data_IF_023433289567
#
_entry.id   IF_023433289567
#
_cell.length_a   1.000
_cell.length_b   1.000
_cell.length_c   1.000
_cell.angle_alpha   90.00
_cell.angle_beta   90.00
_cell.angle_gamma   90.00
#
_symmetry.space_group_name_H-M   'P 1'
#
loop_
_entity.id
_entity.type
_entity.pdbx_description
1 polymer ?
#
# COMPACT_ATOMS: atom_id res chain seq x y z
N UNK A 1 -4.38 20.48 -3.49
CA UNK A 1 -5.19 21.11 -2.20
C UNK A 1 -3.43 21.34 -1.69
N UNK A 2 -3.93 22.97 -0.85
CA UNK A 2 -2.72 23.28 -0.24
C UNK A 2 -3.55 22.45 1.24
N UNK A 3 -2.23 21.97 1.77
CA UNK A 3 -2.14 21.38 2.82
C UNK A 3 -2.43 22.59 4.38
N UNK A 4 -3.09 22.70 5.09
CA UNK A 4 -3.05 23.53 6.25
C UNK A 4 -1.82 23.97 6.84
N UNK A 5 -1.26 24.59 6.89
CA UNK A 5 0.66 24.91 7.09
C UNK A 5 0.80 23.75 8.66
N UNK A 6 -0.67 24.38 9.61
CA UNK A 6 -0.76 23.62 10.81
C UNK A 6 -0.80 22.10 10.87
N UNK A 7 -1.83 21.89 9.88
CA UNK A 7 -1.87 20.27 9.51
C UNK A 7 -0.87 19.65 9.10
N UNK A 8 -0.24 20.03 8.14
CA UNK A 8 1.12 19.72 7.76
C UNK A 8 2.18 19.68 8.73
N UNK A 9 3.00 20.58 9.37
CA UNK A 9 3.20 20.58 10.75
C UNK A 9 3.44 19.60 11.73
N UNK A 10 2.02 19.00 11.67
CA UNK A 10 1.44 18.01 12.59
C UNK A 10 2.28 16.74 11.92
N UNK A 11 1.54 16.33 10.60
CA UNK A 11 2.29 15.15 9.75
C UNK A 11 3.53 15.28 9.72
N UNK A 12 4.69 16.70 9.67
CA UNK A 12 5.75 16.22 9.39
C UNK A 12 6.60 16.45 10.44
N UNK A 13 6.36 16.97 11.63
CA UNK A 13 7.30 16.71 12.72
C UNK A 13 7.53 15.06 13.22
N UNK A 14 6.56 14.20 13.22
CA UNK A 14 7.03 13.14 14.08
C UNK A 14 7.76 12.54 13.00
N UNK A 15 7.23 12.81 11.45
CA UNK A 15 8.29 12.00 10.74
C UNK A 15 9.49 12.28 11.15
N UNK A 16 10.01 13.47 10.98
CA UNK A 16 11.75 14.56 11.22
C UNK A 16 12.25 13.89 12.30
N UNK A 17 11.29 13.80 13.75
CA UNK A 17 12.04 13.00 14.70
C UNK A 17 12.09 11.87 14.37
N UNK A 18 11.71 11.00 13.64
CA UNK A 18 11.89 9.14 13.26
C UNK A 18 13.03 9.18 12.48
N UNK A 19 13.18 9.86 10.81
CA UNK A 19 14.56 10.40 10.61
C UNK A 19 15.85 10.71 11.16
N UNK A 20 15.63 11.35 12.26
CA UNK A 20 16.66 11.74 13.59
C UNK A 20 17.00 10.74 13.86
N UNK A 21 15.89 10.27 14.49
CA UNK A 21 16.04 9.05 15.40
C UNK A 21 17.25 7.62 14.16
N UNK A 22 16.76 7.26 13.31
CA UNK A 22 16.99 6.42 12.16
C UNK A 22 18.78 6.49 12.10
N UNK A 23 18.55 8.37 11.94
CA UNK A 23 20.05 8.73 11.38
C UNK A 23 21.11 8.18 12.51
N UNK A 24 21.03 8.88 14.09
CA UNK A 24 21.33 8.61 14.93
C UNK A 24 21.63 7.59 15.41
N UNK A 25 20.76 6.52 15.07
CA UNK A 25 20.71 5.22 15.44
C UNK A 25 22.04 4.60 14.33
N UNK A 26 22.10 4.73 13.06
CA UNK A 26 22.53 4.53 12.09
C UNK A 26 24.05 4.64 12.46
N UNK A 27 24.19 6.16 12.55
CA UNK A 27 25.93 6.42 12.79
C UNK A 27 26.49 5.88 14.18
N UNK A 28 25.55 5.17 15.04
CA UNK A 28 26.33 4.17 16.17
C UNK A 28 26.31 2.89 15.99
N UNK A 29 26.23 2.39 14.61
CA UNK A 29 26.35 1.23 14.01
C UNK A 29 25.21 0.51 14.64
N UNK A 30 24.14 1.51 14.90
CA UNK A 30 23.23 0.01 15.78
C UNK A 30 22.13 0.13 14.32
N UNK A 31 21.60 -1.43 14.06
CA UNK A 31 20.08 -1.48 13.02
C UNK A 31 19.27 -1.03 14.19
N UNK A 32 18.78 0.19 13.07
CA UNK A 32 16.97 0.20 13.10
C UNK A 32 16.00 -0.97 13.31
N UNK A 33 15.93 -1.44 12.30
CA UNK A 33 15.49 -2.53 12.16
C UNK A 33 16.08 -3.96 12.01
N UNK A 34 16.42 -4.49 13.14
CA UNK A 34 17.43 -5.57 13.37
C UNK A 34 16.81 -6.74 12.31
N UNK A 35 17.70 -7.94 11.07
CA UNK A 35 17.44 -8.58 10.32
C UNK A 35 16.84 -9.76 11.11
N UNK A 36 15.28 -10.31 10.78
CA UNK A 36 14.89 -11.10 11.47
C UNK A 36 15.40 -12.71 10.81
N UNK A 37 15.80 -13.18 11.04
CA UNK A 37 15.93 -14.59 10.22
C UNK A 37 14.93 -14.90 9.11
N UNK A 38 15.02 -15.01 7.90
CA UNK A 38 14.01 -15.73 6.92
C UNK A 38 13.79 -17.13 6.75
N UNK A 39 12.75 -17.65 7.35
CA UNK A 39 12.50 -18.73 6.89
C UNK A 39 12.39 -19.32 5.69
N UNK A 40 13.32 -20.12 4.67
CA UNK A 40 13.07 -20.66 3.15
C UNK A 40 11.60 -20.63 2.95
N UNK A 41 10.28 -20.14 2.49
CA UNK A 41 9.45 -20.54 2.28
C UNK A 41 8.99 -21.63 1.26
N UNK A 42 8.25 -22.78 1.51
CA UNK A 42 8.42 -23.70 0.63
C UNK A 42 6.93 -23.10 -0.31
N UNK A 43 7.55 -22.92 -1.81
CA UNK A 43 6.68 -21.90 -2.53
C UNK A 43 5.73 -23.53 -3.30
N UNK A 44 4.55 -22.89 -3.50
CA UNK A 44 3.37 -23.72 -4.32
C UNK A 44 3.36 -23.10 -5.86
N UNK A 45 3.60 -23.62 -7.15
CA UNK A 45 3.41 -22.73 -8.04
C UNK A 45 2.13 -21.88 -8.56
N UNK A 46 0.97 -22.53 -7.96
CA UNK A 46 -0.49 -21.99 -7.90
C UNK A 46 -0.46 -20.39 -7.62
N UNK A 47 -0.13 -20.50 -6.13
CA UNK A 47 -0.06 -18.94 -5.55
C UNK A 47 0.14 -17.54 -6.23
N UNK A 48 1.58 -17.85 -7.07
CA UNK A 48 2.19 -16.62 -7.52
C UNK A 48 1.74 -16.70 -8.90
N UNK A 49 1.07 -17.89 -9.42
CA UNK A 49 0.63 -17.71 -10.85
C UNK A 49 -0.77 -17.06 -10.81
N UNK A 50 -1.24 -16.75 -9.43
CA UNK A 50 -2.78 -16.80 -9.68
C UNK A 50 -2.70 -15.12 -9.10
N UNK A 51 -1.28 -14.82 -8.34
CA UNK A 51 -1.38 -13.32 -8.03
C UNK A 51 -0.60 -12.64 -9.20
N UNK A 52 0.14 -13.27 -10.22
CA UNK A 52 0.44 -12.76 -11.49
C UNK A 52 -0.76 -12.55 -12.87
N UNK A 53 -1.55 -13.38 -12.26
CA UNK A 53 -3.15 -12.78 -13.18
C UNK A 53 -3.66 -12.45 -12.33
N UNK A 54 -3.64 -12.19 -11.21
CA UNK A 54 -4.66 -10.62 -10.72
C UNK A 54 -3.78 -9.42 -11.54
N UNK A 55 -2.61 -9.52 -11.38
CA UNK A 55 -1.81 -8.28 -11.80
C UNK A 55 -2.20 -8.03 -12.96
N UNK A 56 -2.12 -9.28 -14.04
CA UNK A 56 -1.87 -8.60 -15.14
C UNK A 56 -3.63 -8.24 -15.44
N UNK A 57 -4.33 -8.77 -15.16
CA UNK A 57 -5.80 -7.88 -15.23
C UNK A 57 -5.73 -6.06 -15.29
N UNK A 58 -5.49 -6.00 -13.52
CA UNK A 58 -4.77 -4.54 -13.46
C UNK A 58 -4.38 -3.54 -14.04
N UNK A 59 -3.20 -4.57 -14.76
CA UNK A 59 -2.10 -3.86 -15.69
C UNK A 59 -2.84 -3.49 -17.23
N UNK A 60 -3.54 -4.61 -17.50
CA UNK A 60 -3.98 -4.20 -18.96
C UNK A 60 -5.70 -2.95 -18.48
N UNK A 61 -6.07 -2.90 -17.49
CA UNK A 61 -6.97 -2.11 -17.07
C UNK A 61 -6.26 -0.38 -17.26
N UNK A 62 -5.46 -0.70 -16.93
CA UNK A 62 -4.48 0.43 -16.97
C UNK A 62 -3.78 1.08 -18.15
N UNK A 63 -3.07 0.24 -19.35
CA UNK A 63 -2.90 0.32 -19.97
C UNK A 63 -3.89 0.40 -21.18
N UNK A 64 -5.11 0.51 -20.70
CA UNK A 64 -6.31 0.50 -21.48
C UNK A 64 -6.81 2.06 -21.88
N UNK A 65 -6.42 2.75 -20.35
CA UNK A 65 -6.08 4.00 -19.91
C UNK A 65 -5.72 5.19 -20.58
N UNK A 66 -4.47 4.22 -21.30
CA UNK A 66 -3.58 5.33 -22.14
C UNK A 66 -3.54 5.52 -23.31
N UNK A 67 -3.95 3.92 -23.97
CA UNK A 67 -3.95 3.73 -25.36
C UNK A 67 -5.31 3.61 -26.10
N UNK A 68 -6.51 3.97 -25.11
CA UNK A 68 -7.86 4.00 -25.41
C UNK A 68 -8.14 5.43 -26.15
N UNK A 69 -8.30 5.76 -27.04
CA UNK A 69 -9.02 7.59 -27.22
C UNK A 69 -9.89 7.90 -26.14
N UNK A 70 -9.49 9.31 -26.61
CA UNK A 70 -10.05 10.28 -24.98
C UNK A 70 -11.88 10.30 -25.01
N UNK A 71 -12.41 9.95 -26.02
CA UNK A 71 -13.41 9.82 -26.50
C UNK A 71 -14.26 8.42 -25.73
N UNK A 72 -13.83 7.25 -25.69
CA UNK A 72 -13.47 6.13 -25.01
C UNK A 72 -13.80 6.23 -23.75
N UNK A 73 -12.74 6.71 -23.24
CA UNK A 73 -12.33 6.70 -21.52
C UNK A 73 -13.28 7.95 -21.15
N UNK A 74 -13.98 9.33 -22.06
CA UNK A 74 -14.60 9.95 -21.59
C UNK A 74 -16.27 9.88 -21.76
N UNK A 75 -16.93 8.46 -21.71
CA UNK A 75 -17.97 8.61 -21.17
C UNK A 75 -17.44 8.12 -19.88
N UNK A 76 -18.29 9.32 -19.25
CA UNK A 76 -17.65 9.97 -17.62
C UNK A 76 -17.60 8.10 -16.87
N UNK A 77 -16.39 7.64 -16.26
CA UNK A 77 -16.46 6.75 -15.54
C UNK A 77 -17.26 7.45 -14.44
N UNK A 78 -18.14 6.63 -14.01
CA UNK A 78 -19.29 6.82 -13.40
C UNK A 78 -18.85 6.94 -11.82
N UNK A 79 -19.07 8.36 -11.38
CA UNK A 79 -18.67 8.56 -9.98
C UNK A 79 -19.14 7.17 -9.07
N UNK A 80 -18.34 6.24 -8.04
CA UNK A 80 -18.39 5.45 -7.56
C UNK A 80 -19.28 5.22 -6.70
N UNK A 81 -20.39 4.25 -7.19
CA UNK A 81 -21.31 3.84 -5.96
C UNK A 81 -21.11 3.70 -4.97
N UNK A 82 -21.92 4.02 -4.24
CA UNK A 82 -22.16 2.59 -2.85
C UNK A 82 -21.38 1.41 -2.86
N UNK A 83 -22.76 1.01 -3.78
CA UNK A 83 -22.91 -0.38 -4.49
C UNK A 83 -21.48 -0.94 -4.88
N UNK A 84 -20.64 -0.18 -6.19
CA UNK A 84 -19.37 0.38 -6.31
C UNK A 84 -18.54 -0.13 -5.13
N UNK A 85 -18.40 0.55 -4.37
CA UNK A 85 -17.68 0.70 -3.06
C UNK A 85 -17.65 -0.85 -2.23
N UNK A 86 -19.17 -1.68 -2.07
CA UNK A 86 -19.63 -3.02 -1.31
C UNK A 86 -18.77 -4.09 -2.09
N UNK A 87 -19.11 -3.48 -3.71
CA UNK A 87 -18.37 -5.04 -4.24
C UNK A 87 -16.79 -4.85 -4.26
N UNK A 88 -15.91 -3.76 -4.31
CA UNK A 88 -14.53 -3.44 -4.45
C UNK A 88 -14.45 -4.17 -2.61
N UNK A 89 -15.30 -3.68 -1.99
CA UNK A 89 -14.42 -4.69 -0.59
C UNK A 89 -15.15 -5.94 -0.44
N UNK A 90 -16.05 -6.53 -1.06
CA UNK A 90 -16.10 -7.97 -1.38
C UNK A 90 -15.46 -8.88 -2.07
N UNK A 91 -14.50 -8.21 -3.35
CA UNK A 91 -13.60 -8.49 -4.49
C UNK A 91 -12.27 -8.70 -3.50
N UNK A 92 -11.82 -8.07 -3.05
CA UNK A 92 -10.71 -7.68 -1.94
C UNK A 92 -10.37 -9.21 -0.75
N UNK A 93 -12.06 -8.72 0.08
CA UNK A 93 -11.78 -10.10 1.40
C UNK A 93 -12.42 -11.30 0.25
N UNK A 94 -13.06 -11.75 -1.20
CA UNK A 94 -12.48 -12.96 -1.28
C UNK A 94 -11.40 -13.46 -1.93
N UNK A 95 -10.60 -12.52 -2.59
CA UNK A 95 -9.33 -12.83 -2.58
C UNK A 95 -8.09 -12.72 -1.62
N UNK A 96 -8.49 -12.31 -0.62
CA UNK A 96 -7.66 -12.81 0.92
C UNK A 96 -8.39 -14.23 1.54
N UNK A 97 -9.31 -14.48 1.36
CA UNK A 97 -10.61 -15.71 1.42
C UNK A 97 -9.83 -17.28 0.54
N UNK A 98 -8.95 -16.57 -0.64
CA UNK A 98 -8.84 -17.91 -1.36
C UNK A 98 -7.50 -17.78 -1.48
N UNK A 99 -6.53 -16.52 -1.52
CA UNK A 99 -5.18 -16.34 -1.13
C UNK A 99 -4.89 -16.98 -0.07
N UNK A 100 -4.71 -16.74 1.09
CA UNK A 100 -4.55 -17.08 2.25
C UNK A 100 -4.35 -18.84 2.36
N UNK A 101 -5.54 -19.49 2.18
CA UNK A 101 -5.78 -20.87 1.94
C UNK A 101 -4.13 -21.72 1.21
N UNK A 102 -4.74 -20.92 -0.45
CA UNK A 102 -3.92 -21.69 -1.52
C UNK A 102 -2.14 -21.12 -1.03
N UNK A 103 -1.75 -20.02 -0.17
CA UNK A 103 -0.46 -19.90 0.03
C UNK A 103 -0.24 -20.90 0.95
N UNK A 104 -0.57 -20.79 2.19
CA UNK A 104 -0.08 -22.17 2.88
C UNK A 104 -0.78 -23.46 2.76
N UNK A 105 -1.19 -23.92 1.48
CA UNK A 105 -1.55 -25.14 0.87
C UNK A 105 -2.75 -25.80 2.26
N UNK A 106 -3.20 -25.33 2.64
CA UNK A 106 -4.01 -25.57 3.58
C UNK A 106 -3.73 -25.40 4.95
N UNK A 107 -2.40 -25.52 5.68
CA UNK A 107 -1.36 -25.88 6.37
C UNK A 107 -1.23 -24.42 7.07
N UNK A 108 -2.26 -24.37 7.87
CA UNK A 108 -1.92 -22.45 8.49
C UNK A 108 -0.43 -22.25 9.66
N UNK A 109 0.26 -24.13 9.55
CA UNK A 109 1.26 -23.56 10.31
C UNK A 109 2.45 -22.69 9.36
N UNK A 110 2.27 -23.37 8.27
CA UNK A 110 3.20 -22.72 6.85
C UNK A 110 3.32 -20.92 6.90
N UNK A 111 2.16 -20.52 7.51
CA UNK A 111 1.81 -18.91 7.50
C UNK A 111 2.96 -18.39 7.94
N UNK A 112 3.94 -18.52 8.69
CA UNK A 112 4.92 -18.17 9.68
C UNK A 112 6.31 -17.67 8.74
N UNK A 113 6.15 -18.84 7.95
CA UNK A 113 7.47 -19.10 6.76
C UNK A 113 7.38 -17.36 5.68
N UNK A 114 6.00 -17.29 5.57
CA UNK A 114 5.87 -16.34 4.59
C UNK A 114 5.83 -15.10 5.63
N UNK A 115 5.83 -14.74 6.67
CA UNK A 115 5.94 -13.73 7.91
C UNK A 115 4.66 -13.41 8.26
N UNK A 116 3.44 -14.53 8.25
CA UNK A 116 2.01 -13.63 8.93
C UNK A 116 2.38 -14.76 10.08
N UNK A 117 2.63 -13.96 11.20
CA UNK A 117 2.91 -14.56 12.61
C UNK A 117 1.87 -13.45 13.22
N UNK A 118 1.31 -14.38 14.43
CA UNK A 118 0.16 -13.08 15.41
C UNK A 118 1.41 -13.53 16.73
N UNK A 119 2.31 -13.74 16.61
CA UNK A 119 3.34 -13.70 17.76
C UNK A 119 4.16 -12.17 17.53
N UNK A 120 3.89 -11.31 19.03
CA UNK A 120 4.65 -9.92 19.05
C UNK A 120 4.71 -9.70 18.07
N UNK A 121 2.61 -8.90 18.14
CA UNK A 121 2.07 -7.84 17.10
C UNK A 121 2.51 -6.62 17.79
N UNK A 122 2.66 -6.45 19.06
CA UNK A 122 3.38 -5.07 19.06
C UNK A 122 4.47 -4.79 18.99
N UNK A 123 5.29 -5.20 18.50
CA UNK A 123 6.84 -5.31 18.02
C UNK A 123 6.03 -5.24 16.22
N UNK A 124 5.94 -5.83 15.82
CA UNK A 124 5.43 -5.36 14.47
C UNK A 124 4.32 -4.32 14.12
N UNK A 125 3.46 -3.69 15.11
CA UNK A 125 2.97 -2.38 15.18
C UNK A 125 3.64 -1.38 15.14
N UNK A 126 4.83 -1.51 16.23
CA UNK A 126 6.02 -0.29 16.11
C UNK A 126 6.61 -0.60 15.19
N UNK A 127 7.46 -1.30 14.27
CA UNK A 127 7.79 -1.55 13.30
C UNK A 127 7.00 -1.05 12.30
N UNK A 128 5.45 -1.17 12.17
CA UNK A 128 4.63 -0.46 10.74
C UNK A 128 4.31 0.82 11.26
N UNK A 129 4.25 1.55 12.41
CA UNK A 129 4.68 3.24 13.03
C UNK A 129 5.71 3.35 12.01
N UNK A 130 6.75 2.95 12.27
CA UNK A 130 8.02 3.63 12.47
C UNK A 130 7.95 3.87 10.63
N UNK A 131 8.19 2.67 9.93
CA UNK A 131 8.34 2.49 8.35
C UNK A 131 7.17 3.13 7.70
N UNK A 132 5.76 3.63 8.23
CA UNK A 132 4.85 4.74 7.90
C UNK A 132 5.75 6.51 8.17
N UNK A 133 5.94 6.34 9.17
CA UNK A 133 6.60 7.84 9.73
C UNK A 133 7.67 8.28 8.93
N UNK A 134 8.50 6.77 8.43
CA UNK A 134 9.78 7.48 7.29
C UNK A 134 9.47 7.41 6.02
N UNK A 135 8.14 6.88 5.55
CA UNK A 135 8.01 6.67 4.27
C UNK A 135 6.84 8.32 4.07
N UNK A 136 6.73 9.21 5.15
CA UNK A 136 6.27 10.45 4.99
C UNK A 136 7.30 11.20 4.04
N UNK A 137 8.36 11.74 4.26
CA UNK A 137 9.18 12.61 3.79
C UNK A 137 9.35 12.30 2.47
N UNK A 138 10.10 11.34 1.97
CA UNK A 138 10.36 10.86 0.60
C UNK A 138 8.96 10.75 0.07
N UNK A 139 8.09 10.44 0.40
CA UNK A 139 6.55 10.51 -0.47
C UNK A 139 6.07 12.22 -0.69
N UNK A 140 6.15 12.62 0.56
CA UNK A 140 5.48 14.33 0.32
C UNK A 140 6.81 14.91 -0.34
N UNK A 141 7.94 15.22 -0.89
CA UNK A 141 9.12 15.15 -1.49
C UNK A 141 8.74 14.83 -3.12
N UNK A 142 8.39 13.95 -3.05
CA UNK A 142 7.52 13.06 -4.63
C UNK A 142 6.40 14.09 -4.82
N UNK A 143 5.43 14.02 -3.91
CA UNK A 143 4.06 14.62 -4.12
C UNK A 143 4.26 16.02 -4.45
N UNK A 144 4.96 17.10 -3.78
CA UNK A 144 5.22 18.28 -4.17
C UNK A 144 6.35 18.41 -5.32
N UNK A 145 7.01 17.85 -5.54
CA UNK A 145 7.66 17.83 -6.65
C UNK A 145 7.04 16.86 -8.21
N UNK A 146 5.92 16.51 -7.91
CA UNK A 146 5.41 16.56 -9.00
C UNK A 146 3.84 16.90 -8.99
N UNK A 147 3.85 18.18 -7.90
CA UNK A 147 2.47 18.60 -7.88
C UNK A 147 1.88 19.59 -9.18
N UNK A 148 2.51 19.90 -10.27
CA UNK A 148 2.28 20.53 -11.39
C UNK A 148 1.78 19.36 -12.36
N UNK A 149 2.11 17.92 -11.82
CA UNK A 149 1.23 17.20 -13.03
C UNK A 149 -0.38 16.46 -12.54
N UNK A 150 -0.85 17.35 -11.29
CA UNK A 150 -2.49 17.57 -10.85
C UNK A 150 -3.23 18.20 -11.31
N UNK A 151 -4.56 17.62 -11.82
CA UNK A 151 -5.73 18.84 -12.59
C UNK A 151 -6.64 17.78 -11.05
N UNK A 152 -7.48 19.11 -11.34
CA UNK A 152 -8.86 18.82 -10.70
C UNK A 152 -9.25 17.11 -11.41
N UNK A 153 -9.77 16.91 -12.41
CA UNK A 153 -9.78 15.37 -12.75
C UNK A 153 -9.08 14.46 -12.44
N UNK A 154 -8.00 14.65 -11.68
CA UNK A 154 -6.86 13.85 -11.28
C UNK A 154 -6.95 13.66 -9.72
N UNK A 155 -8.15 13.82 -9.43
CA UNK A 155 -8.63 13.24 -8.43
C UNK A 155 -8.61 11.89 -8.24
N UNK A 156 -8.33 11.32 -6.86
CA UNK A 156 -8.91 9.77 -6.79
C UNK A 156 -10.51 9.77 -6.69
N UNK A 157 -10.69 8.36 -7.54
CA UNK A 157 -11.89 8.19 -7.27
C UNK A 157 -12.75 8.17 -6.19
N UNK A 158 -11.72 7.98 -4.81
CA UNK A 158 -12.51 8.01 -3.65
C UNK A 158 -12.69 9.70 -3.00
N UNK A 159 -12.47 10.60 -3.35
CA UNK A 159 -11.99 11.72 -3.17
C UNK A 159 -13.64 12.17 -3.94
N UNK A 160 -13.48 11.73 -5.01
CA UNK A 160 -14.92 12.57 -5.57
C UNK A 160 -16.28 11.56 -4.86
N UNK A 161 -16.34 10.40 -5.05
CA UNK A 161 -17.17 9.50 -4.26
C UNK A 161 -17.89 10.25 -2.65
N UNK A 162 -16.73 10.75 -1.68
CA UNK A 162 -16.95 11.33 -0.14
C UNK A 162 -17.36 13.38 -0.51
N UNK A 163 -17.07 13.56 -1.82
CA UNK A 163 -17.74 14.84 -2.31
C UNK A 163 -18.75 14.70 -2.19
N UNK A 164 -19.49 13.70 -3.88
CA UNK A 164 -20.93 13.65 -3.89
C UNK A 164 -21.80 12.75 -2.62
N UNK A 165 -21.43 12.07 -1.76
CA UNK A 165 -21.93 11.13 -0.69
C UNK A 165 -21.01 10.76 0.38
N UNK A 166 -21.48 11.64 1.69
CA UNK A 166 -20.71 12.17 2.50
C UNK A 166 -21.70 11.22 3.81
N UNK A 167 -22.44 10.71 3.46
CA UNK A 167 -22.97 9.71 4.89
C UNK A 167 -22.07 8.66 5.13
N UNK A 168 -22.04 8.98 6.91
CA UNK A 168 -21.43 7.75 7.41
C UNK A 168 -21.48 6.28 7.04
N UNK A 169 -22.52 6.40 6.28
CA UNK A 169 -22.17 4.54 5.60
C UNK A 169 -21.36 4.30 4.40
N UNK A 170 -21.18 5.38 3.83
CA UNK A 170 -20.11 5.64 2.50
C UNK A 170 -18.87 5.72 3.52
N UNK A 171 -18.78 6.34 4.43
CA UNK A 171 -17.20 6.94 4.93
C UNK A 171 -16.79 5.59 5.72
N UNK A 172 -17.73 4.72 6.18
CA UNK A 172 -17.13 3.54 6.86
C UNK A 172 -17.05 2.39 5.82
N UNK A 173 -17.75 2.36 4.73
CA UNK A 173 -17.23 1.38 3.57
C UNK A 173 -16.10 1.76 3.23
N UNK A 174 -15.78 2.85 2.92
CA UNK A 174 -14.73 3.68 2.14
C UNK A 174 -13.18 3.16 3.17
N UNK A 175 -13.56 3.32 4.51
CA UNK A 175 -12.81 3.56 5.29
C UNK A 175 -12.49 1.78 5.57
N UNK A 176 -13.39 1.20 5.58
CA UNK A 176 -13.28 -0.22 5.42
C UNK A 176 -12.17 -0.87 4.05
N UNK A 177 -12.74 -0.15 3.17
CA UNK A 177 -12.25 -0.89 1.88
C UNK A 177 -10.82 -0.82 2.11
N UNK A 178 -10.24 0.95 1.90
CA UNK A 178 -8.80 1.82 1.90
C UNK A 178 -8.54 1.53 2.90
N UNK A 179 -8.44 1.57 4.32
CA UNK A 179 -7.70 1.29 5.26
C UNK A 179 -7.56 0.30 6.03
N UNK A 180 -8.34 -1.44 5.83
CA UNK A 180 -8.37 -2.09 6.60
C UNK A 180 -8.39 -3.61 5.05
N UNK A 181 -8.89 -3.61 3.60
CA UNK A 181 -9.09 -4.61 3.13
C UNK A 181 -8.16 -4.73 2.00
N UNK A 182 -7.81 -3.21 1.64
CA UNK A 182 -6.85 -2.72 0.47
C UNK A 182 -5.46 -3.50 1.07
N UNK A 183 -4.61 -2.69 2.24
CA UNK A 183 -3.40 -2.78 2.65
C UNK A 183 -3.33 -4.45 3.10
N UNK A 184 -4.46 -5.31 3.39
CA UNK A 184 -4.25 -6.73 3.52
C UNK A 184 -4.27 -7.56 2.20
N UNK A 185 -5.48 -7.22 1.55
CA UNK A 185 -4.97 -7.82 0.21
C UNK A 185 -3.63 -7.39 -0.63
N UNK A 186 -3.35 -6.34 -0.31
CA UNK A 186 -2.08 -6.03 -1.41
C UNK A 186 -0.96 -6.03 -0.94
N UNK A 187 -0.47 -5.76 0.39
CA UNK A 187 0.40 -6.45 1.02
C UNK A 187 1.03 -8.10 1.19
N UNK A 188 -0.27 -8.58 0.63
CA UNK A 188 -0.29 -10.17 0.33
C UNK A 188 -0.25 -10.43 -0.68
N UNK A 189 -0.18 -9.73 -1.70
CA UNK A 189 0.11 -9.76 -3.19
C UNK A 189 1.27 -9.15 -3.39
N UNK A 190 1.42 -8.44 -3.33
CA UNK A 190 3.00 -7.23 -3.38
C UNK A 190 3.73 -7.91 -2.74
N UNK A 191 3.97 -7.98 -1.13
CA UNK A 191 5.13 -8.33 -0.22
C UNK A 191 5.37 -9.84 -0.36
N UNK A 192 4.16 -10.56 0.38
CA UNK A 192 4.14 -11.93 1.06
C UNK A 192 4.95 -12.65 -0.87
N UNK A 193 3.66 -12.51 -1.41
CA UNK A 193 3.65 -13.22 -2.93
C UNK A 193 4.40 -13.04 -3.76
N UNK A 194 4.47 -11.61 -4.59
CA UNK A 194 5.46 -11.49 -5.50
C UNK A 194 6.77 -11.30 -5.06
N UNK A 195 7.20 -10.71 -3.81
CA UNK A 195 8.48 -9.98 -3.48
C UNK A 195 9.37 -11.21 -2.95
N UNK A 196 8.46 -12.06 -2.26
CA UNK A 196 8.67 -13.36 -1.27
C UNK A 196 9.40 -13.76 -2.60
N UNK A 197 8.35 -14.48 -3.59
CA UNK A 197 8.76 -15.40 -4.85
C UNK A 197 10.04 -14.95 -5.64
N UNK A 198 10.13 -13.32 -6.04
CA UNK A 198 11.42 -12.86 -6.79
C UNK A 198 12.79 -12.70 -5.87
N UNK A 199 12.56 -12.89 -4.69
CA UNK A 199 13.47 -13.08 -3.83
C UNK A 199 14.12 -14.46 -4.13
N UNK A 200 13.54 -15.48 -4.31
CA UNK A 200 13.90 -16.96 -4.46
C UNK A 200 14.80 -17.12 -5.55
N UNK A 201 14.43 -16.16 -6.39
CA UNK A 201 15.32 -15.88 -8.04
C UNK A 201 16.23 -14.82 -8.45
N UNK A 202 15.99 -13.24 -7.79
CA UNK A 202 16.88 -12.36 -8.03
C UNK A 202 17.31 -11.91 -6.39
N UNK A 203 18.09 -10.90 -6.65
CA UNK A 203 18.59 -9.98 -5.59
C UNK A 203 17.80 -9.23 -5.11
N UNK A 204 17.78 -9.66 -3.74
CA UNK A 204 16.79 -8.94 -2.93
C UNK A 204 16.32 -7.42 -3.14
N UNK A 205 17.28 -6.44 -3.71
CA UNK A 205 17.20 -5.31 -4.11
C UNK A 205 16.28 -4.91 -5.43
N UNK A 206 16.88 -5.88 -6.42
CA UNK A 206 15.60 -5.86 -7.65
C UNK A 206 13.99 -7.01 -7.43
N UNK A 207 14.28 -7.78 -6.41
CA UNK A 207 12.55 -7.82 -5.85
C UNK A 207 12.23 -6.44 -5.26
N UNK A 208 12.67 -5.88 -4.22
CA UNK A 208 11.99 -4.71 -3.39
C UNK A 208 11.81 -3.78 -4.84
N UNK A 209 12.52 -3.54 -5.90
CA UNK A 209 12.32 -2.92 -6.71
C UNK A 209 11.20 -2.97 -8.03
N UNK A 210 11.58 -3.83 -8.07
CA UNK A 210 10.23 -4.98 -9.38
C UNK A 210 8.74 -4.75 -9.28
N UNK A 211 8.66 -5.22 -7.68
CA UNK A 211 7.87 -5.15 -6.21
C UNK A 211 7.12 -4.13 -6.34
N UNK A 212 7.98 -2.56 -6.52
CA UNK A 212 7.47 -1.49 -5.59
C UNK A 212 6.81 -0.72 -7.21
N UNK A 213 7.71 -1.08 -7.94
CA UNK A 213 7.09 -0.23 -9.55
C UNK A 213 5.83 -0.56 -10.01
N UNK A 214 5.70 -2.35 -9.60
CA UNK A 214 4.58 -3.03 -10.05
C UNK A 214 3.32 -2.17 -8.99
N UNK A 215 3.61 -2.18 -7.47
CA UNK A 215 2.62 -1.82 -6.98
C UNK A 215 2.52 -0.61 -6.96
N UNK A 216 3.13 0.44 -7.67
CA UNK A 216 2.87 1.78 -7.64
C UNK A 216 2.09 2.13 -9.08
N UNK A 217 2.47 1.10 -10.48
CA UNK A 217 1.45 1.26 -11.44
C UNK A 217 0.18 0.93 -11.71
N UNK A 218 0.26 0.09 -10.49
CA UNK A 218 -1.60 -0.27 -10.57
C UNK A 218 -2.20 0.58 -10.01
N UNK A 219 -1.68 1.94 -9.17
CA UNK A 219 -1.99 3.10 -8.87
C UNK A 219 -2.63 4.21 -10.17
N UNK A 220 -1.74 4.21 -11.07
CA UNK A 220 -2.42 4.99 -12.36
C UNK A 220 -1.80 6.11 -12.10
N UNK A 221 -1.69 6.84 -13.24
CA UNK A 221 -0.67 8.54 -13.01
C UNK A 221 -1.73 9.84 -12.62
N UNK A 222 -1.43 10.79 -12.16
CA UNK A 222 0.24 10.55 -11.27
C UNK A 222 0.03 9.80 -9.98
N UNK A 223 -0.31 9.20 -9.37
CA UNK A 223 -0.56 8.68 -8.44
C UNK A 223 0.84 7.79 -7.94
N UNK A 224 1.00 7.11 -8.93
CA UNK A 224 2.08 6.04 -8.88
C UNK A 224 3.50 6.80 -8.77
N UNK A 225 3.25 7.77 -8.99
CA UNK A 225 4.78 8.30 -8.55
C UNK A 225 5.27 8.85 -6.81
N UNK A 226 4.38 9.27 -6.28
CA UNK A 226 3.94 9.51 -4.73
C UNK A 226 4.41 8.26 -3.59
N UNK A 227 3.42 7.31 -4.42
CA UNK A 227 3.39 6.17 -3.94
C UNK A 227 4.71 4.52 -4.08
N UNK A 228 5.49 5.20 -5.17
CA UNK A 228 6.87 4.37 -5.36
C UNK A 228 7.41 4.40 -3.93
N UNK A 229 8.27 5.71 -3.52
CA UNK A 229 8.54 6.17 -2.22
C UNK A 229 8.02 4.59 -1.15
N UNK A 230 7.19 4.96 -0.95
CA UNK A 230 5.85 4.15 0.07
C UNK A 230 6.17 2.60 -0.20
N UNK A 231 5.91 2.11 -1.19
CA UNK A 231 6.37 0.56 -1.98
C UNK A 231 7.50 0.09 -1.64
N UNK A 232 8.72 0.91 -1.69
CA UNK A 232 9.83 0.87 -1.63
C UNK A 232 9.98 0.39 0.51
N UNK A 233 10.05 1.47 0.84
CA UNK A 233 9.74 1.33 2.37
C UNK A 233 8.99 -0.09 2.69
N UNK A 234 8.16 0.02 2.47
CA UNK A 234 7.25 -1.62 2.73
C UNK A 234 8.22 -3.06 2.26
N UNK A 235 8.58 -2.63 1.20
CA UNK A 235 9.36 -3.49 0.35
C UNK A 235 10.32 -3.79 1.30
N UNK A 236 11.26 -3.25 1.68
CA UNK A 236 12.98 -2.85 3.04
C UNK A 236 12.37 -3.62 3.95
N UNK A 237 11.00 -2.84 4.97
CA UNK A 237 10.45 -3.28 6.07
C UNK A 237 10.07 -5.20 6.14
N UNK A 238 9.04 -5.35 5.29
CA UNK A 238 8.85 -7.10 4.65
C UNK A 238 10.57 -7.49 4.44
N UNK A 239 11.51 -7.51 3.74
CA UNK A 239 12.70 -7.70 3.62
C UNK A 239 13.04 -7.97 5.27
N UNK A 240 13.50 -6.91 6.19
CA UNK A 240 14.25 -7.10 7.25
C UNK A 240 13.90 -7.68 8.28
N UNK A 241 12.05 -7.70 8.30
CA UNK A 241 11.62 -7.99 9.64
C UNK A 241 10.98 -9.76 9.38
N UNK A 242 10.30 -10.22 8.02
CA UNK A 242 9.48 -10.95 6.97
C UNK A 242 8.48 -10.77 7.88
N UNK A 243 7.52 -9.74 7.86
CA UNK A 243 6.98 -9.49 8.57
C UNK A 243 5.45 -8.58 7.76
N UNK A 244 4.49 -9.22 7.68
CA UNK A 244 3.27 -8.99 7.12
C UNK A 244 2.35 -8.14 7.71
N UNK A 245 2.33 -7.75 9.09
CA UNK A 245 1.69 -7.32 9.80
C UNK A 245 1.95 -5.74 10.04
N UNK A 246 3.30 -5.53 9.65
CA UNK A 246 3.82 -4.17 9.83
C UNK A 246 3.78 -3.46 8.56
N UNK A 247 4.08 -4.52 7.49
CA UNK A 247 3.62 -3.91 6.21
C UNK A 247 2.13 -3.50 5.95
N UNK A 248 1.24 -3.92 6.66
CA UNK A 248 -0.24 -3.94 6.58
C UNK A 248 -0.18 -2.75 7.18
N UNK A 249 0.00 -2.58 8.72
CA UNK A 249 -0.31 -1.62 9.83
C UNK A 249 0.77 -0.37 8.87
N UNK A 250 2.00 -0.24 8.72
CA UNK A 250 2.37 1.18 7.83
C UNK A 250 1.40 1.45 6.61
N UNK A 251 1.24 0.57 5.86
CA UNK A 251 0.24 1.17 4.69
C UNK A 251 -1.46 1.51 5.30
N UNK A 252 -1.84 1.03 6.32
CA UNK A 252 -3.30 0.87 6.55
C UNK A 252 -3.19 2.71 7.04
N UNK A 253 -1.58 2.82 8.36
CA UNK A 253 -1.43 4.32 8.54
C UNK A 253 -1.83 5.09 8.02
N UNK A 254 -0.60 4.89 6.32
CA UNK A 254 -0.66 6.03 5.56
C UNK A 254 -2.23 6.09 4.56
N UNK A 255 -3.13 5.26 4.08
CA UNK A 255 -4.30 5.07 3.74
C UNK A 255 -4.95 5.63 4.38
N UNK A 256 -5.46 5.35 5.91
CA UNK A 256 -5.77 6.44 6.70
C UNK A 256 -5.72 8.03 6.80
N UNK A 257 -4.40 8.06 6.68
CA UNK A 257 -3.68 9.98 6.38
C UNK A 257 -4.97 10.58 5.45
N UNK A 258 -4.49 9.93 4.51
CA UNK A 258 -5.35 10.68 3.50
C UNK A 258 -6.51 10.52 3.33
N UNK A 259 -7.21 9.63 4.06
CA UNK A 259 -8.72 9.35 4.15
C UNK A 259 -9.21 10.69 5.66
N UNK A 260 -8.27 10.85 6.43
CA UNK A 260 -8.58 11.98 7.83
C UNK A 260 -7.68 13.40 6.75
N UNK A 261 -6.95 13.11 5.98
CA UNK A 261 -6.82 14.60 5.14
C UNK A 261 -7.77 15.03 3.89
N UNK A 262 -8.22 14.25 3.58
CA UNK A 262 -9.72 14.41 2.66
C UNK A 262 -10.90 15.10 3.36
N UNK A 263 -11.09 14.27 4.66
CA UNK A 263 -12.52 14.60 5.50
C UNK A 263 -12.80 15.96 5.94
N UNK A 264 -10.73 16.28 6.52
CA UNK A 264 -10.95 17.55 6.64
C UNK A 264 -10.60 18.55 6.00
N UNK A 265 -10.04 18.54 4.82
CA UNK A 265 -10.40 19.28 3.93
C UNK A 265 -11.52 19.74 2.96
N UNK A 266 -12.56 18.80 3.16
CA UNK A 266 -13.96 19.00 2.70
C UNK A 266 -15.05 19.89 3.69
N UNK A 267 -14.13 20.00 4.71
CA UNK A 267 -14.94 20.69 5.67
C UNK A 267 -14.64 22.46 5.51
N UNK A 268 -13.57 22.14 4.53
CA UNK A 268 -12.63 24.25 4.56
C UNK A 268 -13.31 24.51 3.74
#
# INVERSE_FOLDING_TARGET
>A
MPIDAKVFGLIMTPSLLAWIVFIYRKRRGQSFLPMEPQIAASWNLFTPTLAAFWLSLNLVSIIATWVLPSSVNAEAKPVPSLQSLQTMCFLKSFWLVILIPALCSLDATKLRDFGIRRTQLARQTIDGVFAFLLSLLPVYAVLLATASLRSPDSEHEFLQLLRADNRVEVIAWLALGAVILAPMAEELIFRVILQGWLSTRLPVWLSIGITSLAFSMIHGFPDMLPLLPLSIMLGYVFHRRNSYWATVFAHALFNLQNVVLTLVSENQ
#
